data_IF_481542256296
#
_entry.id   IF_481542256296
#
_cell.length_a   1.000
_cell.length_b   1.000
_cell.length_c   1.000
_cell.angle_alpha   90.00
_cell.angle_beta   90.00
_cell.angle_gamma   90.00
#
_symmetry.space_group_name_H-M   'P 1'
#
loop_
_entity.id
_entity.type
_entity.pdbx_description
1 polymer ?
#
# COMPACT_ATOMS: atom_id res chain seq x y z
N UNK A 1 27.52 5.10 -11.22
CA UNK A 1 27.98 3.45 -10.20
C UNK A 1 27.67 4.34 -8.53
N UNK A 2 29.04 5.19 -8.57
CA UNK A 2 29.07 5.81 -7.35
C UNK A 2 27.78 6.74 -6.73
N UNK A 3 27.61 7.55 -7.87
CA UNK A 3 26.04 8.46 -7.63
C UNK A 3 24.72 7.99 -7.74
N UNK A 4 24.53 6.67 -8.36
CA UNK A 4 23.33 6.08 -8.46
C UNK A 4 23.73 5.09 -6.76
N UNK A 5 24.12 5.06 -6.39
CA UNK A 5 24.50 4.61 -5.00
C UNK A 5 24.33 5.07 -3.78
N UNK A 6 24.84 6.28 -3.95
CA UNK A 6 25.19 7.62 -3.17
C UNK A 6 23.07 8.35 -3.16
N UNK A 7 22.48 8.28 -4.24
CA UNK A 7 21.49 8.74 -4.48
C UNK A 7 20.05 7.93 -3.73
N UNK A 8 20.10 6.12 -3.64
CA UNK A 8 19.59 5.29 -3.34
C UNK A 8 19.69 5.47 -1.54
N UNK A 9 20.86 5.32 -1.30
CA UNK A 9 21.06 5.58 0.56
C UNK A 9 20.37 6.84 0.72
N UNK A 10 20.67 7.83 0.28
CA UNK A 10 19.93 9.57 0.40
C UNK A 10 18.29 9.20 0.45
N UNK A 11 17.84 8.52 -0.59
CA UNK A 11 16.42 8.12 -0.75
C UNK A 11 16.10 7.49 0.02
N UNK A 12 16.53 6.38 0.96
CA UNK A 12 16.55 5.29 1.63
C UNK A 12 16.35 5.98 2.91
N UNK A 13 17.06 6.73 3.23
CA UNK A 13 17.43 7.73 4.68
C UNK A 13 15.89 8.71 4.69
N UNK A 14 15.84 9.21 3.86
CA UNK A 14 14.97 10.44 3.37
C UNK A 14 13.43 10.06 3.54
N UNK A 15 13.06 8.37 3.18
CA UNK A 15 11.90 7.37 3.47
C UNK A 15 12.00 7.41 4.92
N UNK A 16 13.22 6.57 5.41
CA UNK A 16 12.83 6.66 7.08
C UNK A 16 12.46 7.60 7.83
N UNK A 17 12.92 8.92 7.65
CA UNK A 17 12.65 9.97 8.27
C UNK A 17 10.95 10.89 7.87
N UNK A 18 10.83 10.52 6.67
CA UNK A 18 9.53 10.63 6.25
C UNK A 18 8.35 9.56 6.56
N UNK A 19 8.69 8.83 7.06
CA UNK A 19 7.77 7.57 7.06
C UNK A 19 7.59 7.73 9.21
N UNK A 20 8.56 7.84 9.75
CA UNK A 20 8.28 8.68 10.90
C UNK A 20 7.76 9.66 10.98
N UNK A 21 7.88 10.79 10.62
CA UNK A 21 7.16 11.55 10.88
C UNK A 21 5.29 11.76 10.41
N UNK A 22 5.29 11.37 9.16
CA UNK A 22 3.74 10.57 8.96
C UNK A 22 2.81 9.86 10.24
N UNK A 23 3.77 8.95 10.17
CA UNK A 23 3.34 7.34 11.51
C UNK A 23 2.79 8.86 12.55
N UNK A 24 3.91 9.88 13.22
CA UNK A 24 3.87 10.69 14.49
C UNK A 24 2.56 11.56 14.21
N UNK A 25 2.80 12.14 13.03
CA UNK A 25 1.62 13.14 12.44
C UNK A 25 0.31 12.99 12.56
N UNK A 26 0.45 11.65 11.78
CA UNK A 26 -1.33 10.83 11.91
C UNK A 26 -1.68 10.14 13.05
N UNK A 27 -1.06 9.76 14.31
CA UNK A 27 -1.06 9.58 15.31
C UNK A 27 -1.72 11.02 16.24
N UNK A 28 -1.39 11.88 16.01
CA UNK A 28 -1.40 13.10 16.30
C UNK A 28 -2.78 13.56 15.88
N UNK A 29 -3.14 13.52 15.06
CA UNK A 29 -4.00 13.55 13.69
C UNK A 29 -5.68 12.37 14.10
N UNK A 30 -5.39 11.76 14.69
CA UNK A 30 -6.28 10.70 15.27
C UNK A 30 -6.52 11.23 16.50
N UNK A 31 -5.84 11.37 17.47
CA UNK A 31 -5.89 11.76 18.69
C UNK A 31 -7.23 12.95 19.10
N UNK A 32 -6.56 13.69 17.95
CA UNK A 32 -6.98 15.71 18.02
C UNK A 32 -8.72 15.27 17.01
N UNK A 33 -9.02 14.00 16.28
CA UNK A 33 -10.07 14.00 15.99
C UNK A 33 -11.11 13.07 16.50
N UNK A 34 -10.49 12.52 17.76
CA UNK A 34 -11.34 11.43 17.94
C UNK A 34 -11.21 10.27 17.24
N UNK A 35 -10.42 9.65 16.17
CA UNK A 35 -10.84 8.97 15.19
C UNK A 35 -9.57 7.84 16.28
N UNK A 36 -9.93 6.49 15.67
CA UNK A 36 -9.14 5.37 16.02
C UNK A 36 -7.75 5.48 15.27
N UNK A 37 -6.91 4.78 15.89
CA UNK A 37 -5.18 4.61 14.78
C UNK A 37 -5.78 3.82 14.13
N UNK A 38 -6.72 2.69 13.87
CA UNK A 38 -6.95 1.66 13.29
C UNK A 38 -7.44 2.53 12.20
N UNK A 39 -8.17 3.26 12.02
CA UNK A 39 -8.73 4.10 11.07
C UNK A 39 -7.49 5.20 10.57
N UNK A 40 -6.90 5.65 11.06
CA UNK A 40 -5.83 6.10 10.57
C UNK A 40 -4.70 5.29 9.60
N UNK A 41 -4.22 4.69 10.46
CA UNK A 41 -3.39 3.48 10.08
C UNK A 41 -4.00 2.90 8.29
N UNK A 42 -5.43 2.66 8.12
CA UNK A 42 -5.80 2.28 7.01
C UNK A 42 -6.07 3.00 5.94
N UNK A 43 -6.29 4.28 6.33
CA UNK A 43 -6.11 5.28 5.54
C UNK A 43 -5.36 6.67 4.89
N UNK A 44 -4.99 7.42 6.27
CA UNK A 44 -3.76 8.24 5.97
C UNK A 44 -2.30 7.57 6.00
N UNK A 45 -1.81 7.04 6.08
CA UNK A 45 -0.61 6.06 6.61
C UNK A 45 -0.42 5.19 5.55
N UNK A 46 -1.77 4.82 5.60
CA UNK A 46 -1.58 3.17 4.11
C UNK A 46 -1.84 4.41 2.43
N UNK A 47 -2.35 5.16 2.64
CA UNK A 47 -1.98 5.95 1.39
C UNK A 47 -0.49 6.71 1.20
N UNK A 48 0.08 7.05 2.07
CA UNK A 48 1.32 8.13 2.28
C UNK A 48 2.84 7.13 2.10
N UNK A 49 2.29 5.43 2.69
CA UNK A 49 3.36 4.72 2.37
C UNK A 49 3.46 3.87 1.26
N UNK A 50 2.12 3.88 0.36
CA UNK A 50 1.87 3.51 -0.83
C UNK A 50 1.91 4.47 -2.04
N UNK A 51 2.15 5.67 -1.82
CA UNK A 51 2.93 6.92 -2.64
C UNK A 51 3.62 7.02 -3.42
N UNK A 52 5.22 5.92 -2.97
CA UNK A 52 6.12 5.68 -4.20
C UNK A 52 5.90 4.61 -5.13
N UNK A 53 4.63 3.43 -4.56
CA UNK A 53 4.47 2.78 -5.68
C UNK A 53 3.31 3.07 -6.32
N UNK A 54 2.46 4.04 -6.21
CA UNK A 54 1.88 4.77 -6.74
C UNK A 54 2.13 5.65 -8.10
N UNK A 55 3.39 6.44 -7.89
CA UNK A 55 4.00 7.20 -8.74
C UNK A 55 4.87 6.41 -9.89
N UNK A 56 5.50 5.25 -9.44
CA UNK A 56 6.11 4.35 -10.26
C UNK A 56 5.15 3.74 -10.77
N UNK A 57 4.48 2.71 -10.66
CA UNK A 57 3.32 2.27 -11.17
C UNK A 57 2.11 3.27 -12.40
N UNK A 58 2.27 4.61 -12.20
CA UNK A 58 1.54 5.32 -12.96
C UNK A 58 2.58 5.59 -13.72
N UNK A 59 3.93 6.08 -13.58
CA UNK A 59 5.23 6.02 -14.34
C UNK A 59 5.05 5.28 -15.37
N UNK A 60 5.45 3.83 -15.26
CA UNK A 60 5.59 2.56 -15.67
C UNK A 60 4.26 2.86 -16.42
N UNK A 61 2.84 2.83 -16.40
CA UNK A 61 1.21 2.54 -17.07
C UNK A 61 1.72 3.59 -18.32
N UNK A 62 2.29 4.66 -17.99
CA UNK A 62 2.11 6.41 -18.78
C UNK A 62 3.20 6.32 -20.11
N UNK A 63 4.27 5.03 -19.44
CA UNK A 63 5.36 4.90 -20.45
C UNK A 63 5.32 3.71 -21.41
N UNK A 64 4.06 3.14 -20.90
CA UNK A 64 3.57 1.56 -21.92
C UNK A 64 4.30 0.03 -21.25
N UNK A 65 4.86 0.77 -20.23
CA UNK A 65 5.82 -0.54 -19.71
C UNK A 65 4.60 -1.10 -18.78
N UNK A 66 3.55 -1.18 -18.92
CA UNK A 66 2.37 -2.19 -17.97
C UNK A 66 2.60 -3.04 -16.64
N UNK A 67 3.86 -4.26 -17.75
CA UNK A 67 4.97 -5.50 -16.56
C UNK A 67 5.71 -4.53 -15.86
N UNK A 68 6.10 -3.38 -15.46
CA UNK A 68 6.64 -2.76 -14.46
C UNK A 68 5.47 -2.68 -13.85
N UNK A 69 4.35 -2.08 -13.73
CA UNK A 69 3.19 -1.41 -13.23
C UNK A 69 2.68 -2.11 -12.66
N UNK A 70 2.39 -3.67 -12.89
CA UNK A 70 1.80 -4.98 -12.39
C UNK A 70 2.39 -5.21 -11.31
N UNK A 71 4.04 -5.73 -12.02
CA UNK A 71 4.61 -6.15 -11.16
C UNK A 71 5.36 -5.72 -9.45
N UNK A 72 5.21 -3.86 -9.76
CA UNK A 72 5.44 -3.12 -8.77
C UNK A 72 4.43 -3.71 -7.81
N UNK A 73 3.07 -3.43 -8.25
CA UNK A 73 1.99 -3.79 -7.42
C UNK A 73 1.57 -5.05 -6.69
N UNK A 74 2.03 -5.98 -7.61
CA UNK A 74 2.28 -7.93 -7.06
C UNK A 74 3.49 -7.66 -5.83
N UNK A 75 4.41 -7.17 -6.36
CA UNK A 75 5.45 -7.21 -5.71
C UNK A 75 5.50 -6.46 -4.26
N UNK A 76 4.94 -5.62 -4.17
CA UNK A 76 5.09 -4.66 -2.97
C UNK A 76 4.27 -4.91 -2.25
N UNK A 77 2.84 -5.96 -2.53
CA UNK A 77 1.90 -6.75 -1.35
C UNK A 77 2.46 -8.02 -1.43
N UNK A 78 3.37 -8.41 -2.18
CA UNK A 78 4.01 -10.01 -1.14
C UNK A 78 5.19 -9.15 -0.41
N UNK A 79 6.06 -8.49 -0.53
CA UNK A 79 6.67 -7.94 0.26
C UNK A 79 6.34 -7.06 1.85
N UNK A 80 5.04 -6.69 1.38
CA UNK A 80 4.62 -6.17 2.35
C UNK A 80 4.20 -7.39 3.42
N UNK A 81 3.24 -8.52 3.05
CA UNK A 81 3.07 -9.44 4.01
C UNK A 81 3.89 -10.13 4.44
N UNK A 82 5.09 -11.18 3.37
CA UNK A 82 5.83 -11.54 3.64
C UNK A 82 7.36 -11.22 4.34
N UNK A 83 7.73 -9.97 3.93
CA UNK A 83 8.62 -9.50 5.06
C UNK A 83 8.85 -8.92 5.84
N UNK A 84 7.82 -7.53 5.74
CA UNK A 84 7.38 -6.80 6.88
C UNK A 84 6.87 -6.88 7.76
N UNK A 85 5.50 -7.52 7.43
CA UNK A 85 4.51 -8.56 8.30
C UNK A 85 5.03 -9.31 9.07
N UNK A 86 5.91 -9.95 8.43
CA UNK A 86 6.95 -11.48 9.03
C UNK A 86 7.61 -11.22 10.13
N UNK A 87 8.69 -10.17 9.66
CA UNK A 87 9.65 -9.73 10.89
C UNK A 87 9.23 -8.87 11.88
N UNK A 88 8.13 -8.54 11.41
CA UNK A 88 7.45 -7.83 12.64
C UNK A 88 6.76 -8.21 13.24
N UNK A 89 6.25 -9.77 13.09
CA UNK A 89 5.51 -10.50 13.98
C UNK A 89 6.84 -11.39 14.95
N UNK A 90 7.67 -11.81 14.09
CA UNK A 90 8.82 -12.35 14.67
C UNK A 90 9.58 -11.38 15.84
N UNK A 91 9.40 -10.25 15.91
CA UNK A 91 9.84 -9.44 16.62
C UNK A 91 9.10 -9.07 17.84
N UNK A 92 7.85 -8.97 17.62
CA UNK A 92 7.15 -8.67 18.27
C UNK A 92 5.27 -9.44 17.97
N UNK A 93 4.62 -10.13 19.13
CA UNK A 93 4.01 -10.91 18.36
C UNK A 93 2.45 -10.09 17.99
N UNK A 94 1.86 -10.04 16.91
CA UNK A 94 0.86 -8.57 16.14
C UNK A 94 -0.78 -9.10 16.91
N UNK A 95 -1.35 -8.63 17.59
CA UNK A 95 -2.44 -8.49 17.85
C UNK A 95 -3.60 -7.87 16.88
N UNK A 96 -4.49 -8.62 15.95
CA UNK A 96 -5.82 -8.01 14.68
C UNK A 96 -6.75 -7.80 15.80
N UNK A 97 -7.29 -6.25 15.67
CA UNK A 97 -8.66 -6.24 16.15
C UNK A 97 -9.96 -6.86 15.13
N UNK A 98 -10.68 -7.50 15.73
CA UNK A 98 -11.79 -8.26 14.89
C UNK A 98 -12.29 -7.18 13.98
N UNK A 99 -12.13 -5.85 13.92
CA UNK A 99 -12.77 -5.37 12.41
C UNK A 99 -11.83 -5.59 11.42
N UNK A 100 -10.68 -5.90 11.49
CA UNK A 100 -9.61 -6.56 10.95
C UNK A 100 -9.48 -7.80 10.15
N UNK A 101 -9.79 -8.30 10.97
CA UNK A 101 -9.71 -10.20 10.88
C UNK A 101 -11.24 -10.58 10.15
N UNK A 102 -12.18 -9.48 10.24
CA UNK A 102 -14.11 -9.66 9.98
C UNK A 102 -14.20 -9.13 8.78
N UNK A 103 -13.69 -8.08 8.49
CA UNK A 103 -13.87 -7.04 7.17
C UNK A 103 -12.91 -6.93 6.44
N UNK A 104 -11.88 -6.20 6.77
CA UNK A 104 -10.76 -5.64 5.88
C UNK A 104 -9.91 -6.79 5.37
N UNK A 105 -9.48 -8.03 6.02
CA UNK A 105 -8.96 -8.97 5.21
C UNK A 105 -10.43 -9.98 4.25
N UNK A 106 -11.25 -9.63 4.63
CA UNK A 106 -12.27 -10.18 3.53
C UNK A 106 -12.05 -9.20 2.18
N UNK A 107 -12.26 -8.34 2.61
CA UNK A 107 -12.13 -7.16 1.52
C UNK A 107 -11.42 -7.15 0.55
N UNK A 108 -10.03 -7.45 1.09
CA UNK A 108 -8.75 -7.38 0.58
C UNK A 108 -8.43 -8.87 -0.17
N UNK A 109 -9.18 -10.41 0.17
CA UNK A 109 -9.34 -11.08 -0.57
C UNK A 109 -9.75 -11.31 -1.67
N UNK A 110 -11.11 -10.50 -1.46
CA UNK A 110 -12.39 -10.48 -2.45
C UNK A 110 -11.71 -9.48 -3.65
N UNK A 111 -10.88 -8.52 -3.30
CA UNK A 111 -10.17 -7.25 -4.34
C UNK A 111 -9.03 -8.14 -4.91
N UNK A 112 -8.37 -9.36 -4.40
CA UNK A 112 -7.21 -9.88 -4.95
C UNK A 112 -7.50 -10.94 -6.06
N UNK A 113 -8.68 -11.42 -5.47
CA UNK A 113 -9.84 -12.44 -6.50
C UNK A 113 -10.23 -12.36 -8.00
N UNK A 114 -10.65 -10.21 -7.23
CA UNK A 114 -10.95 -9.88 -8.51
C UNK A 114 -10.11 -9.10 -9.40
N UNK A 115 -9.28 -9.03 -8.95
CA UNK A 115 -8.12 -8.77 -9.74
C UNK A 115 -7.78 -9.99 -10.57
N UNK A 116 -7.44 -10.88 -10.02
CA UNK A 116 -6.98 -12.24 -10.43
C UNK A 116 -7.90 -12.34 -11.92
N UNK A 117 -8.69 -12.72 -11.68
CA UNK A 117 -10.09 -12.64 -12.40
C UNK A 117 -10.30 -12.01 -13.81
N UNK A 118 -10.33 -10.60 -13.17
CA UNK A 118 -9.98 -9.46 -14.43
C UNK A 118 -8.61 -9.63 -15.03
N UNK A 119 -7.38 -10.32 -14.50
CA UNK A 119 -6.25 -10.11 -15.32
C UNK A 119 -5.79 -11.34 -15.83
N UNK A 120 -6.81 -12.20 -15.78
CA UNK A 120 -7.17 -13.63 -16.77
C UNK A 120 -6.02 -13.62 -18.01
N UNK A 121 -6.52 -12.39 -18.70
CA UNK A 121 -6.14 -12.24 -20.12
C UNK A 121 -4.91 -11.33 -20.33
N UNK A 122 -3.83 -11.17 -18.91
CA UNK A 122 -3.22 -10.77 -19.32
C UNK A 122 -3.22 -9.32 -19.70
N UNK A 123 -4.05 -8.47 -19.23
CA UNK A 123 -4.68 -7.24 -19.51
C UNK A 123 -5.81 -6.55 -18.86
N UNK A 124 -5.24 -5.17 -17.77
CA UNK A 124 -6.43 -4.95 -17.51
C UNK A 124 -6.79 -2.99 -18.12
N UNK A 125 -8.08 -2.80 -18.08
CA UNK A 125 -9.08 -2.20 -19.22
C UNK A 125 -8.54 -1.22 -18.24
N UNK A 126 -9.56 0.06 -18.79
CA UNK A 126 -9.57 1.23 -18.29
C UNK A 126 -11.14 1.42 -17.32
N UNK A 127 -12.17 0.41 -17.90
CA UNK A 127 -12.93 -0.11 -16.79
C UNK A 127 -12.83 -0.71 -15.24
N UNK A 128 -12.20 -1.78 -15.93
CA UNK A 128 -11.31 -2.20 -14.83
C UNK A 128 -10.85 -1.83 -13.63
N UNK A 129 -9.72 -0.93 -14.20
CA UNK A 129 -9.30 0.32 -13.41
C UNK A 129 -10.11 0.74 -13.06
N UNK A 130 -11.49 1.70 -13.15
CA UNK A 130 -12.11 2.19 -12.70
C UNK A 130 -13.01 1.51 -11.40
N UNK A 131 -12.96 0.69 -11.74
CA UNK A 131 -13.87 -0.66 -11.20
C UNK A 131 -13.10 -0.49 -9.81
N UNK A 132 -12.09 -0.81 -9.42
CA UNK A 132 -11.16 -0.73 -8.23
C UNK A 132 -10.87 0.96 -7.62
N UNK A 133 -10.37 1.86 -8.80
CA UNK A 133 -11.00 3.13 -7.98
C UNK A 133 -12.29 3.66 -6.89
N UNK A 134 -13.62 3.23 -7.69
CA UNK A 134 -14.80 3.55 -7.39
C UNK A 134 -14.98 2.12 -5.99
N UNK A 135 -14.25 0.95 -6.21
CA UNK A 135 -14.19 -0.34 -4.79
C UNK A 135 -13.46 0.96 -3.72
N UNK A 136 -12.12 1.48 -3.89
CA UNK A 136 -11.57 1.74 -3.00
C UNK A 136 -12.36 2.86 -1.85
N UNK A 137 -13.07 4.08 -3.19
CA UNK A 137 -13.86 5.33 -2.37
C UNK A 137 -14.90 4.99 -1.76
N UNK A 138 -15.67 3.47 -2.24
CA UNK A 138 -16.76 3.39 -1.27
C UNK A 138 -16.19 2.61 0.04
N UNK A 139 -15.03 2.36 -0.11
CA UNK A 139 -14.49 1.39 0.94
C UNK A 139 -14.11 2.44 2.37
N UNK A 140 -13.66 3.76 1.56
CA UNK A 140 -13.05 4.55 2.55
C UNK A 140 -13.78 5.30 3.34
N UNK A 141 -15.20 5.45 2.68
CA UNK A 141 -16.27 6.47 3.27
C UNK A 141 -16.80 5.64 3.87
#
# INVERSE_FOLDING_TARGET
>A
MITSVTLLILSLFALYIGAGWLVKGSTELALKARISNLVIGLTIVAFGTSAPELVVSLNASLSGQGDIAIGNIIGSNIFNIAVILGISAAIHPLQAKRQLTRLDIPILIVATVVFTLLFWNGTLNRLEGCLFLAGIIIYTV
#
